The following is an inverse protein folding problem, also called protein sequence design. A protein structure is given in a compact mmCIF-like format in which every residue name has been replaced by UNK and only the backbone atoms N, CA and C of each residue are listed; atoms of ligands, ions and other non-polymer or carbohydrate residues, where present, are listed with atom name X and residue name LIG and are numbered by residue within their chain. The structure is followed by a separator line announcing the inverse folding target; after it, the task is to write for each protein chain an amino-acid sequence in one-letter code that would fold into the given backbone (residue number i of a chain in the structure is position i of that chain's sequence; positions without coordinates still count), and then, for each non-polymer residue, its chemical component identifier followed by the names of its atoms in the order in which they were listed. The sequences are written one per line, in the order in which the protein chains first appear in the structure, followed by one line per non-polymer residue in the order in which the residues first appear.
data_IF_812374397822
#
_entry.id   IF_812374397822
#
_cell.length_a   1.000
_cell.length_b   1.000
_cell.length_c   1.000
_cell.angle_alpha   90.00
_cell.angle_beta   90.00
_cell.angle_gamma   90.00
#
_symmetry.space_group_name_H-M   'P 1'
#
loop_
_entity.id
_entity.type
_entity.pdbx_description
1 polymer ?
#
# COMPACT_ATOMS: atom_id res chain seq x y z
N UNK A 1 19.19 -14.28 20.00
CA UNK A 1 18.76 -14.62 18.43
C UNK A 1 18.68 -13.53 17.31
N UNK A 2 19.01 -14.04 16.12
CA UNK A 2 19.25 -13.57 14.93
C UNK A 2 18.39 -13.53 14.11
N UNK A 3 17.61 -12.71 13.81
CA UNK A 3 16.38 -12.64 13.33
C UNK A 3 16.73 -12.67 11.64
N UNK A 4 15.80 -12.80 10.70
CA UNK A 4 16.35 -13.10 9.67
C UNK A 4 15.48 -12.05 8.68
N UNK A 5 16.59 -11.59 7.47
CA UNK A 5 16.58 -10.42 7.00
C UNK A 5 15.10 -10.36 6.65
N UNK A 6 14.16 -11.37 6.00
CA UNK A 6 13.08 -11.60 5.59
C UNK A 6 11.51 -11.00 6.83
N UNK A 7 12.06 -11.69 7.90
CA UNK A 7 11.25 -11.12 8.99
C UNK A 7 11.29 -9.56 8.50
N UNK A 8 12.13 -8.91 8.53
CA UNK A 8 12.22 -7.10 8.98
C UNK A 8 11.65 -6.81 7.38
N UNK A 9 11.68 -7.34 6.89
CA UNK A 9 11.32 -6.95 4.81
C UNK A 9 9.47 -7.36 5.28
N UNK A 10 9.03 -8.22 5.58
CA UNK A 10 7.69 -8.73 5.72
C UNK A 10 7.16 -7.23 6.79
N UNK A 11 7.81 -7.43 7.82
CA UNK A 11 7.55 -6.04 8.67
C UNK A 11 7.05 -4.57 8.29
N UNK A 12 7.92 -4.55 7.31
CA UNK A 12 8.20 -3.05 6.08
C UNK A 12 6.83 -2.99 5.88
N UNK A 13 6.55 -4.51 4.95
CA UNK A 13 5.63 -4.43 3.98
C UNK A 13 3.97 -4.23 4.63
N UNK A 14 4.28 -4.89 6.01
CA UNK A 14 2.77 -4.51 7.15
C UNK A 14 2.64 -3.30 7.20
N UNK A 15 3.67 -2.59 7.54
CA UNK A 15 3.64 -0.78 7.71
C UNK A 15 3.32 -0.06 6.35
N UNK A 16 3.04 -0.73 5.20
CA UNK A 16 2.36 -0.23 4.20
C UNK A 16 0.86 -0.36 4.44
N UNK A 17 0.57 -2.14 4.77
CA UNK A 17 -0.88 -2.56 4.86
C UNK A 17 -1.69 -1.06 5.50
N UNK A 18 -1.32 -0.64 6.75
CA UNK A 18 -1.97 0.26 7.65
C UNK A 18 -2.04 1.55 6.75
N UNK A 19 -0.91 2.15 6.07
CA UNK A 19 -1.52 3.32 4.90
C UNK A 19 -2.03 2.72 3.87
N UNK A 20 -2.32 1.75 3.79
CA UNK A 20 -3.59 1.45 2.21
C UNK A 20 -4.72 1.32 2.86
N UNK A 21 -4.65 0.99 4.16
CA UNK A 21 -6.19 0.48 5.08
C UNK A 21 -6.59 1.76 4.51
N UNK A 22 -5.82 3.21 5.60
CA UNK A 22 -6.81 4.23 5.17
C UNK A 22 -6.87 4.80 3.84
N UNK A 23 -5.92 4.65 2.76
CA UNK A 23 -6.24 5.32 1.36
C UNK A 23 -7.39 4.27 0.83
N UNK A 24 -7.70 3.05 1.01
CA UNK A 24 -8.78 2.42 0.39
C UNK A 24 -10.10 2.07 1.08
N UNK A 25 -9.71 2.40 2.71
CA UNK A 25 -11.30 2.21 3.01
C UNK A 25 -11.76 3.03 4.32
N UNK A 26 -10.91 4.38 4.47
CA UNK A 26 -11.40 5.49 5.03
C UNK A 26 -11.99 6.78 4.11
N UNK A 27 -10.43 7.17 3.11
CA UNK A 27 -10.60 8.11 2.55
C UNK A 27 -11.95 8.41 1.58
N UNK A 28 -12.38 7.59 0.54
CA UNK A 28 -13.52 7.52 -0.45
C UNK A 28 -14.63 8.11 0.58
N UNK A 29 -15.12 7.55 1.84
CA UNK A 29 -16.10 8.05 2.62
C UNK A 29 -16.45 9.47 3.17
N UNK A 30 -15.23 10.67 2.85
CA UNK A 30 -14.99 11.59 3.42
C UNK A 30 -16.41 12.51 2.56
N UNK A 31 -17.51 13.49 3.38
CA UNK A 31 -18.03 13.95 2.44
C UNK A 31 -17.38 15.17 1.25
N UNK A 32 -17.85 14.75 0.36
CA UNK A 32 -17.74 16.33 -1.12
C UNK A 32 -18.23 17.76 -0.56
N UNK A 33 -17.16 18.95 -0.28
CA UNK A 33 -17.30 20.28 -0.13
C UNK A 33 -15.86 20.55 -0.39
N UNK A 34 -15.84 22.30 -0.40
CA UNK A 34 -15.34 23.07 -1.24
C UNK A 34 -13.90 22.79 -0.49
N UNK A 35 -13.30 22.56 0.16
CA UNK A 35 -12.24 21.62 0.73
C UNK A 35 -11.77 20.05 0.04
N UNK A 36 -12.47 19.57 -0.23
CA UNK A 36 -12.46 18.28 -1.11
C UNK A 36 -11.25 18.09 -2.25
N UNK A 37 -11.55 18.83 -3.12
CA UNK A 37 -10.44 18.57 -4.20
C UNK A 37 -9.12 19.00 -3.40
N UNK A 38 -8.40 19.74 -2.80
CA UNK A 38 -7.22 20.12 -2.63
C UNK A 38 -6.52 18.95 -2.03
N UNK A 39 -7.88 18.38 -1.08
CA UNK A 39 -7.76 17.03 -0.14
C UNK A 39 -7.49 15.61 -1.25
N UNK A 40 -8.49 15.58 -1.66
CA UNK A 40 -8.03 14.15 -2.91
C UNK A 40 -6.38 14.47 -3.28
N UNK A 41 -5.99 15.62 -3.96
CA UNK A 41 -4.56 15.89 -4.69
C UNK A 41 -3.73 15.31 -3.63
N UNK A 42 -4.00 15.57 -2.62
CA UNK A 42 -3.22 15.33 -1.49
C UNK A 42 -3.27 14.04 -1.02
N UNK A 43 -4.00 13.58 -1.21
CA UNK A 43 -4.67 11.88 -1.06
C UNK A 43 -3.99 10.99 -2.67
N UNK A 44 -4.04 11.85 -3.55
CA UNK A 44 -3.35 11.03 -4.57
C UNK A 44 -1.57 11.08 -4.41
N UNK A 45 -0.95 12.09 -3.87
CA UNK A 45 0.38 12.27 -3.71
C UNK A 45 0.60 11.14 -2.93
N UNK A 46 -0.03 11.59 -1.66
CA UNK A 46 0.42 9.76 -0.96
C UNK A 46 0.46 9.03 -1.13
N UNK A 47 -0.61 8.42 -1.95
CA UNK A 47 -1.06 7.23 -2.71
C UNK A 47 -0.14 7.09 -3.08
N UNK A 48 0.40 7.92 -4.34
CA UNK A 48 1.62 7.56 -5.49
C UNK A 48 2.85 6.98 -4.82
N UNK A 49 2.70 8.12 -3.43
CA UNK A 49 4.27 7.52 -2.30
C UNK A 49 4.22 6.21 -2.26
N UNK A 50 2.97 6.00 -1.29
CA UNK A 50 3.05 4.49 -1.06
C UNK A 50 3.08 3.27 -1.69
N UNK A 51 2.21 3.39 -3.24
CA UNK A 51 2.46 2.56 -4.05
C UNK A 51 3.70 2.59 -5.26
N UNK A 52 4.62 3.71 -4.54
CA UNK A 52 5.65 3.43 -5.14
C UNK A 52 6.85 2.25 -4.42
N UNK A 53 6.88 2.74 -2.90
CA UNK A 53 6.81 2.29 -1.93
C UNK A 53 6.76 0.43 -1.61
N UNK A 54 5.46 0.32 -1.90
CA UNK A 54 4.79 -0.89 -2.30
C UNK A 54 5.88 -1.52 -3.32
N UNK A 55 5.94 -1.13 -4.68
CA UNK A 55 6.43 -1.90 -5.77
C UNK A 55 8.05 -2.51 -5.40
N UNK A 56 9.25 -1.15 -4.72
CA UNK A 56 9.87 -1.19 -4.06
C UNK A 56 10.36 -2.63 -3.18
N UNK A 57 9.71 -2.67 -2.11
CA UNK A 57 9.25 -3.70 -0.89
C UNK A 57 8.85 -4.75 -1.38
N UNK A 58 7.80 -5.07 -2.49
CA UNK A 58 7.81 -6.32 -3.24
C UNK A 58 8.89 -6.96 -4.09
N UNK A 59 9.55 -6.02 -4.74
CA UNK A 59 11.10 -7.25 -4.96
C UNK A 59 11.84 -7.46 -4.07
N UNK A 60 12.16 -6.75 -3.22
CA UNK A 60 12.79 -7.48 -2.09
C UNK A 60 12.09 -8.71 -1.15
N UNK A 61 10.92 -8.38 -1.35
CA UNK A 61 9.73 -10.04 -0.67
C UNK A 61 10.43 -10.94 -1.41
N UNK A 62 10.06 -10.89 -3.14
CA UNK A 62 10.46 -11.79 -3.62
C UNK A 62 11.61 -12.24 -3.70
N UNK A 63 12.45 -11.75 -3.87
CA UNK A 63 13.84 -12.26 -3.19
C UNK A 63 13.98 -13.21 -2.42
N UNK A 64 13.56 -12.78 -1.23
CA UNK A 64 13.58 -13.57 -0.26
C UNK A 64 12.76 -14.61 -0.29
N UNK A 65 11.44 -14.37 -0.77
CA UNK A 65 10.67 -15.54 -1.10
C UNK A 65 11.34 -16.88 -2.27
N UNK A 66 12.21 -16.12 -3.13
CA UNK A 66 13.09 -16.78 -4.22
C UNK A 66 14.28 -18.02 -3.26
N UNK A 67 14.69 -16.94 -2.19
CA UNK A 67 15.86 -18.35 -1.68
C UNK A 67 15.32 -19.17 -0.66
N UNK A 68 13.56 -18.53 -0.29
CA UNK A 68 12.82 -19.38 0.32
C UNK A 68 11.98 -21.02 -0.35
N UNK A 69 12.22 -21.05 -1.28
CA UNK A 69 11.48 -21.75 -2.90
C UNK A 69 9.49 -21.45 -2.51
N UNK A 70 9.35 -20.23 -2.07
CA UNK A 70 8.02 -19.74 -1.81
C UNK A 70 7.45 -19.00 -2.91
N UNK A 71 8.22 -19.05 -3.97
CA UNK A 71 7.82 -17.91 -4.70
C UNK A 71 6.02 -18.57 -5.68
N UNK A 72 5.70 -19.46 -5.50
CA UNK A 72 4.45 -19.54 -5.77
C UNK A 72 3.12 -18.99 -4.79
N UNK A 73 2.90 -17.93 -3.87
CA UNK A 73 2.73 -16.78 -3.28
C UNK A 73 2.77 -15.81 -3.85
N UNK A 74 3.60 -15.18 -4.30
CA UNK A 74 4.04 -13.70 -4.94
C UNK A 74 3.11 -14.38 -6.34
N UNK A 75 3.17 -15.26 -7.09
CA UNK A 75 2.81 -15.58 -8.34
C UNK A 75 0.75 -15.31 -7.93
N UNK A 76 0.74 -16.86 -7.29
CA UNK A 76 -0.66 -16.01 -6.52
C UNK A 76 -1.40 -15.35 -6.71
N UNK A 77 -0.74 -14.00 -6.11
CA UNK A 77 -1.21 -12.56 -5.78
C UNK A 77 -0.85 -11.78 -7.10
N UNK A 78 -0.68 -12.38 -7.97
CA UNK A 78 -0.55 -11.71 -9.50
C UNK A 78 -1.34 -10.58 -9.63
N UNK A 79 -2.63 -11.25 -9.89
CA UNK A 79 -3.69 -10.20 -10.50
C UNK A 79 -4.08 -8.94 -9.63
N UNK A 80 -3.37 -8.77 -8.01
CA UNK A 80 -3.40 -7.87 -7.28
C UNK A 80 -2.06 -6.91 -7.53
N UNK A 81 -0.64 -7.33 -7.91
CA UNK A 81 0.09 -6.44 -7.86
C UNK A 81 0.73 -5.90 -9.61
N UNK A 82 0.01 -6.76 -10.46
CA UNK A 82 0.74 -6.41 -11.81
C UNK A 82 -0.07 -5.17 -12.36
N UNK A 83 -1.52 -4.92 -12.07
CA UNK A 83 -2.61 -3.77 -12.23
C UNK A 83 -1.58 -2.57 -11.53
N UNK A 84 -0.75 -2.80 -10.70
CA UNK A 84 0.56 -1.17 -10.23
C UNK A 84 1.31 -1.71 -10.56
N UNK A 85 1.83 -2.75 -11.12
CA UNK A 85 3.23 -2.85 -11.61
C UNK A 85 3.29 -2.10 -13.36
N UNK A 86 1.87 -2.46 -13.91
CA UNK A 86 1.75 -1.78 -15.11
C UNK A 86 2.24 -0.46 -15.22
N UNK A 87 1.79 0.65 -14.04
CA UNK A 87 2.18 1.86 -13.91
C UNK A 87 3.19 2.24 -13.55
N UNK A 88 3.86 1.12 -13.09
CA UNK A 88 5.35 1.52 -12.52
C UNK A 88 6.35 2.76 -13.12
N UNK A 89 6.65 2.98 -14.06
CA UNK A 89 7.41 4.06 -14.36
C UNK A 89 6.27 5.38 -14.32
N UNK A 90 5.11 5.22 -14.70
CA UNK A 90 4.27 6.56 -13.83
C UNK A 90 4.57 6.80 -12.87
N UNK A 91 3.85 5.85 -11.70
CA UNK A 91 3.95 6.18 -10.61
C UNK A 91 5.73 6.66 -10.32
N UNK A 92 6.82 6.09 -10.59
CA UNK A 92 7.90 6.54 -10.37
C UNK A 92 8.38 7.88 -10.88
N UNK A 93 7.92 8.32 -11.49
CA UNK A 93 7.84 9.93 -12.54
C UNK A 93 6.81 10.81 -11.40
N UNK A 94 5.62 10.31 -11.24
CA UNK A 94 4.59 11.33 -10.47
C UNK A 94 5.26 11.57 -9.26
N UNK A 95 6.09 10.28 -8.32
CA UNK A 95 6.29 10.99 -7.02
C UNK A 95 7.98 11.37 -7.25
N UNK A 96 8.26 11.55 -8.22
CA UNK A 96 9.63 11.96 -7.96
C UNK A 96 9.17 13.94 -8.30
N UNK A 97 8.11 14.24 -8.93
CA UNK A 97 8.08 15.67 -10.01
C UNK A 97 7.42 16.19 -8.48
N UNK A 98 6.42 14.72 -7.65
CA UNK A 98 5.54 15.33 -6.65
C UNK A 98 6.50 15.92 -5.22
N UNK A 99 7.56 15.14 -4.66
CA UNK A 99 8.94 15.46 -4.03
C UNK A 99 9.55 16.73 -4.66
N UNK A 100 9.74 17.02 -5.77
CA UNK A 100 10.28 18.01 -6.45
C UNK A 100 9.14 19.32 -5.98
N UNK A 101 7.83 19.05 -6.09
CA UNK A 101 7.23 19.94 -6.46
C UNK A 101 7.01 20.94 -4.61
N UNK A 102 7.36 19.85 -3.25
CA UNK A 102 7.69 20.19 -2.52
C UNK A 102 8.57 21.49 -2.05
N UNK A 103 8.43 22.36 -3.42
CA UNK A 103 10.20 22.97 -3.61
C UNK A 103 10.75 23.57 -2.34
N UNK A 104 11.53 24.05 -2.29
CA UNK A 104 12.72 25.00 -1.09
C UNK A 104 11.61 26.53 -0.88
N UNK A 105 11.37 27.03 -0.29
CA UNK A 105 10.83 28.51 0.13
C UNK A 105 11.12 29.38 -0.88
N UNK A 106 10.14 29.54 -1.83
CA UNK A 106 10.51 31.04 -3.03
C UNK A 106 11.15 30.42 -4.66
N UNK A 107 10.40 29.16 -4.58
CA UNK A 107 10.60 28.61 -6.39
C UNK A 107 8.90 28.86 -6.86
N UNK A 108 8.84 29.40 -7.94
CA UNK A 108 7.33 28.92 -8.43
C UNK A 108 7.56 27.39 -9.01
N UNK A 109 6.09 27.00 -8.88
CA UNK A 109 5.96 25.87 -9.22
C UNK A 109 6.27 25.63 -11.01
N UNK A 110 7.28 24.76 -11.47
CA UNK A 110 7.53 24.54 -12.90
C UNK A 110 6.65 23.80 -13.70
N UNK A 111 5.47 22.77 -13.20
CA UNK A 111 4.42 22.20 -13.50
C UNK A 111 3.62 22.04 -12.84
N UNK A 112 2.42 21.67 -13.32
CA UNK A 112 1.13 21.21 -12.72
C UNK A 112 1.06 19.86 -12.21
N UNK A 113 -0.12 19.51 -11.01
CA UNK A 113 0.35 18.24 -11.35
C UNK A 113 -0.92 17.52 -12.28
N UNK A 114 -1.54 18.19 -12.94
CA UNK A 114 -2.49 18.29 -14.21
C UNK A 114 -1.21 17.52 -15.24
N UNK A 115 -0.85 18.44 -15.58
CA UNK A 115 0.45 18.42 -16.61
C UNK A 115 0.87 17.53 -16.80
N UNK A 116 1.66 16.99 -15.24
CA UNK A 116 2.72 16.08 -14.87
C UNK A 116 1.77 14.76 -14.96
N UNK A 117 0.31 14.75 -14.70
CA UNK A 117 -0.53 13.16 -15.08
C UNK A 117 -1.04 13.13 -16.55
N UNK A 118 -0.87 14.47 -17.45
CA UNK A 118 -1.04 14.31 -19.12
C UNK A 118 0.26 13.97 -19.41
N UNK A 119 1.64 14.26 -18.85
CA UNK A 119 2.51 13.69 -19.70
C UNK A 119 3.25 12.09 -19.49
N UNK A 120 2.85 11.87 -17.96
CA UNK A 120 3.02 10.50 -17.04
C UNK A 120 2.25 9.42 -18.24
N UNK A 121 0.84 9.26 -18.43
CA UNK A 121 -0.04 8.68 -19.04
C UNK A 121 -0.36 7.70 -18.28
N UNK A 122 -0.28 7.93 -17.05
CA UNK A 122 -0.83 6.87 -15.58
C UNK A 122 -2.26 7.04 -15.58
N UNK A 123 -2.90 6.07 -15.26
CA UNK A 123 -4.37 5.64 -14.63
C UNK A 123 -4.22 6.32 -13.64
N UNK A 124 -4.99 7.52 -12.94
CA UNK A 124 -4.40 8.45 -11.88
C UNK A 124 -5.89 8.88 -11.68
N UNK A 125 -6.82 8.66 -12.10
CA UNK A 125 -8.22 8.85 -11.57
C UNK A 125 -8.12 8.72 -9.96
N UNK A 126 -9.39 9.46 -9.72
CA UNK A 126 -9.89 8.72 -8.01
C UNK A 126 -10.11 7.58 -7.64
N UNK A 127 -10.34 7.01 -8.77
CA UNK A 127 -10.78 5.38 -8.83
C UNK A 127 -9.80 4.68 -9.25
N UNK A 128 -9.21 5.00 -10.08
CA UNK A 128 -7.57 4.25 -10.30
C UNK A 128 -6.79 4.25 -8.88
N UNK A 129 -7.13 5.19 -8.44
CA UNK A 129 -5.64 5.46 -7.13
C UNK A 129 -6.47 4.45 -6.28
N UNK A 130 -8.01 4.99 -5.73
CA UNK A 130 -8.30 3.91 -4.88
C UNK A 130 -8.41 2.15 -5.37
N UNK A 131 -8.19 1.85 -6.35
CA UNK A 131 -8.19 0.49 -6.71
C UNK A 131 -6.87 -0.18 -6.65
N UNK A 132 -6.01 1.02 -7.00
CA UNK A 132 -4.61 0.29 -6.74
C UNK A 132 -4.08 0.36 -5.13
N UNK A 133 -4.83 0.98 -4.14
CA UNK A 133 -4.52 1.18 -2.98
C UNK A 133 -5.12 -0.53 -2.26
N UNK A 134 -6.49 -0.46 -3.32
CA UNK A 134 -6.98 -1.68 -2.37
C UNK A 134 -6.41 -2.96 -2.76
N UNK A 135 -5.60 -3.18 -4.09
CA UNK A 135 -4.74 -4.38 -4.90
C UNK A 135 -3.36 -4.40 -3.53
N UNK A 136 -2.96 -3.58 -3.60
CA UNK A 136 -1.47 -2.90 -3.10
C UNK A 136 -2.13 -3.31 -1.14
N UNK A 137 -3.16 -3.07 -0.87
CA UNK A 137 -3.73 -3.43 0.78
C UNK A 137 -3.73 -5.00 0.82
N UNK A 138 -4.38 -5.64 -0.16
CA UNK A 138 -4.87 -6.87 -0.11
C UNK A 138 -3.78 -7.81 -0.31
N UNK A 139 -2.74 -7.76 -1.33
CA UNK A 139 -1.58 -8.03 -1.48
C UNK A 139 -0.57 -8.40 -0.20
N UNK A 140 -0.68 -7.18 0.55
CA UNK A 140 -0.03 -7.15 2.37
C UNK A 140 -0.54 -8.10 2.95
N UNK A 141 -2.15 -7.87 3.21
CA UNK A 141 -2.83 -9.19 4.10
C UNK A 141 -2.56 -10.58 3.35
N UNK A 142 -2.75 -10.78 2.79
CA UNK A 142 -2.55 -11.91 2.17
C UNK A 142 -0.87 -12.89 1.93
N UNK A 143 0.09 -11.84 1.84
CA UNK A 143 1.58 -12.22 2.00
C UNK A 143 1.55 -12.54 3.54
N UNK A 144 0.87 -11.41 4.31
CA UNK A 144 1.05 -11.89 6.01
C UNK A 144 0.43 -13.17 6.23
N UNK A 145 -0.67 -13.14 5.65
CA UNK A 145 -1.27 -14.85 6.49
C UNK A 145 -0.85 -15.80 5.96
N UNK A 146 0.08 -16.10 4.92
CA UNK A 146 0.83 -16.89 4.27
C UNK A 146 2.52 -17.15 5.74
N UNK A 147 2.35 -16.04 6.23
CA UNK A 147 3.68 -16.22 6.88
C UNK A 147 3.40 -15.35 8.45
N UNK A 148 1.94 -15.70 9.32
CA UNK A 148 2.14 -15.10 10.00
C UNK A 148 2.54 -14.77 11.44
N UNK A 149 3.21 -15.69 11.81
CA UNK A 149 4.79 -16.58 12.52
C UNK A 149 5.80 -15.54 12.49
N UNK A 150 5.88 -15.43 11.48
CA UNK A 150 7.42 -14.70 11.18
C UNK A 150 6.83 -12.68 11.37
N UNK A 151 5.96 -12.66 10.88
CA UNK A 151 4.64 -11.26 10.87
C UNK A 151 4.90 -11.19 12.52
N UNK A 152 4.53 -11.55 13.06
CA UNK A 152 4.39 -11.40 14.93
C UNK A 152 5.65 -11.25 15.57
N UNK A 153 6.56 -12.18 15.22
CA UNK A 153 7.81 -12.37 15.45
C UNK A 153 8.80 -11.20 15.42
N UNK A 154 8.52 -10.47 13.78
CA UNK A 154 8.98 -9.18 13.65
C UNK A 154 8.22 -8.00 14.62
N UNK A 155 7.05 -7.62 14.63
CA UNK A 155 6.05 -7.15 15.46
C UNK A 155 6.75 -6.91 16.79
N UNK A 156 6.49 -7.92 17.09
CA UNK A 156 6.90 -8.20 19.10
C UNK A 156 8.16 -6.93 19.41
N UNK A 157 9.47 -7.33 18.08
CA UNK A 157 10.58 -6.94 18.38
C UNK A 157 10.76 -5.24 17.60
N UNK A 158 9.71 -5.13 16.04
CA UNK A 158 9.96 -3.88 15.83
C UNK A 158 8.88 -2.77 15.93
N UNK A 159 7.97 -3.49 16.89
CA UNK A 159 7.24 -2.08 16.92
C UNK A 159 7.43 -0.70 17.22
N UNK A 160 8.53 -0.12 17.77
CA UNK A 160 8.93 0.71 18.15
C UNK A 160 9.44 1.41 17.24
N UNK A 161 10.12 0.89 15.85
CA UNK A 161 10.68 1.06 15.03
C UNK A 161 10.35 1.42 13.77
N UNK A 162 8.91 1.63 14.00
CA UNK A 162 8.57 2.42 12.72
C UNK A 162 8.28 3.90 12.37
N UNK A 163 9.11 4.70 11.51
CA UNK A 163 9.60 5.63 11.53
C UNK A 163 7.91 6.41 11.02
N UNK A 164 7.74 7.63 11.73
CA UNK A 164 6.83 8.12 11.52
C UNK A 164 5.94 8.04 9.89
N UNK A 165 6.63 8.26 9.23
CA UNK A 165 6.45 8.85 7.99
C UNK A 165 5.81 7.28 7.09
N UNK A 166 5.93 5.81 7.66
CA UNK A 166 5.04 4.94 7.42
C UNK A 166 3.78 5.20 7.61
N UNK A 167 3.10 5.86 8.63
CA UNK A 167 2.20 6.02 9.57
C UNK A 167 1.25 7.19 8.55
N UNK A 168 0.54 7.12 8.46
CA UNK A 168 -0.21 8.57 7.74
C UNK A 168 -1.03 8.16 8.92
N UNK A 169 -1.11 9.79 9.64
CA UNK A 169 -1.84 10.38 10.42
C UNK A 169 -3.34 9.51 10.55
N UNK A 170 -3.49 8.99 11.99
CA UNK A 170 -4.42 8.26 12.22
C UNK A 170 -5.79 9.17 12.16
N UNK A 171 -6.48 9.75 11.50
CA UNK A 171 -7.91 10.43 11.08
C UNK A 171 -9.05 9.35 11.29
N UNK A 172 -9.37 9.66 12.72
CA UNK A 172 -10.69 8.90 13.30
C UNK A 172 -11.97 8.85 12.07
N UNK A 173 -12.12 8.15 10.96
CA UNK A 173 -13.08 8.21 9.87
C UNK A 173 -13.93 7.53 10.06
N UNK A 174 -15.26 7.35 10.70
CA UNK A 174 -15.96 5.99 11.09
C UNK A 174 -17.24 6.11 10.08
N UNK A 175 -17.35 4.87 10.01
CA UNK A 175 -18.06 3.96 8.73
C UNK A 175 -17.76 3.68 7.87
N UNK A 176 -18.29 2.83 7.03
CA UNK A 176 -17.62 1.51 5.60
C UNK A 176 -18.60 0.75 5.15
N UNK A 177 -18.98 1.14 3.66
CA UNK A 177 -19.39 0.69 2.94
C UNK A 177 -18.69 1.13 1.37
N UNK A 178 -17.78 0.60 0.03
CA UNK A 178 -18.33 -1.04 -0.48
C UNK A 178 -17.12 -0.88 -0.90
N UNK A 179 -16.89 -2.20 -1.29
CA UNK A 179 -15.69 -2.28 -2.07
C UNK A 179 -16.08 -2.11 -4.09
N UNK A 180 -15.18 -2.28 -4.97
CA UNK A 180 -15.57 -2.20 -6.40
C UNK A 180 -15.24 -3.36 -7.20
N UNK A 181 -16.63 -3.75 -7.85
CA UNK A 181 -16.85 -4.43 -8.32
C UNK A 181 -15.55 -5.17 -9.21
N UNK A 182 -14.57 -4.44 -9.60
CA UNK A 182 -13.03 -4.69 -10.45
C UNK A 182 -12.31 -5.13 -9.30
N UNK A 183 -12.18 -4.92 -8.09
CA UNK A 183 -11.58 -5.39 -6.90
C UNK A 183 -11.53 -6.77 -6.81
N UNK A 184 -12.79 -6.48 -6.32
CA UNK A 184 -13.53 -8.30 -5.92
C UNK A 184 -13.24 -9.33 -7.13
N UNK A 185 -12.83 -9.07 -8.22
CA UNK A 185 -12.87 -9.89 -8.98
C UNK A 185 -11.23 -10.08 -8.51
N UNK A 186 -10.43 -9.48 -8.97
CA UNK A 186 -9.30 -9.72 -8.50
C UNK A 186 -8.55 -10.16 -6.91
N UNK A 187 -9.43 -9.95 -6.20
CA UNK A 187 -9.74 -10.69 -5.24
C UNK A 187 -9.58 -12.31 -5.26
N UNK A 188 -10.79 -12.33 -5.71
CA UNK A 188 -11.28 -13.61 -6.22
C UNK A 188 -10.46 -14.57 -6.96
N UNK A 189 -9.68 -13.97 -8.01
CA UNK A 189 -8.97 -14.86 -8.62
C UNK A 189 -7.83 -15.22 -8.02
N UNK A 190 -7.22 -13.99 -6.80
CA UNK A 190 -5.76 -14.17 -6.02
C UNK A 190 -6.20 -15.40 -4.96
N UNK A 191 -7.36 -15.51 -4.52
CA UNK A 191 -7.99 -16.59 -3.80
C UNK A 191 -8.17 -17.75 -4.44
N UNK A 192 -8.00 -17.99 -5.76
CA UNK A 192 -8.52 -19.58 -6.46
C UNK A 192 -6.91 -19.88 -7.03
N UNK A 193 -6.53 -18.89 -6.93
CA UNK A 193 -4.60 -18.93 -6.99
C UNK A 193 -4.06 -19.69 -5.99
N UNK A 194 -4.16 -18.87 -5.08
CA UNK A 194 -3.52 -19.49 -3.59
C UNK A 194 -4.47 -20.63 -3.36
N UNK A 195 -5.33 -20.92 -3.28
CA UNK A 195 -6.21 -22.45 -3.28
C UNK A 195 -5.50 -23.41 -3.81
N UNK A 196 -5.15 -22.95 -5.08
CA UNK A 196 -4.37 -24.19 -6.18
C UNK A 196 -3.15 -24.78 -6.00
N UNK A 197 -2.49 -23.72 -4.90
CA UNK A 197 -1.20 -24.15 -4.56
C UNK A 197 -1.36 -24.56 -3.24
N UNK A 198 -2.66 -24.72 -2.28
CA UNK A 198 -2.71 -25.39 -1.20
C UNK A 198 -2.20 -23.71 -0.34
N UNK A 199 -2.12 -22.93 -0.29
CA UNK A 199 -1.62 -21.45 0.29
C UNK A 199 -3.08 -20.72 1.17
N UNK A 200 -2.46 -20.23 2.04
CA UNK A 200 -3.67 -19.78 3.21
C UNK A 200 -4.64 -18.53 2.39
N UNK A 201 -5.90 -18.37 2.60
CA UNK A 201 -6.32 -17.64 2.08
C UNK A 201 -7.65 -17.12 2.95
N UNK A 202 -7.44 -17.46 4.32
CA UNK A 202 -8.06 -16.69 5.14
C UNK A 202 -7.19 -15.02 5.36
N UNK A 203 -7.94 -14.16 5.56
CA UNK A 203 -7.12 -12.98 5.78
C UNK A 203 -7.48 -12.56 7.41
N UNK A 204 -6.77 -12.87 8.23
CA UNK A 204 -7.62 -12.78 9.92
C UNK A 204 -7.72 -11.45 10.17
N UNK A 205 -8.74 -10.83 10.51
CA UNK A 205 -9.46 -9.49 10.65
C UNK A 205 -8.76 -8.49 11.49
N UNK A 206 -8.36 -7.37 10.60
CA UNK A 206 -7.76 -6.34 11.06
C UNK A 206 -8.07 -6.06 12.85
N UNK A 207 -6.83 -6.47 13.37
CA UNK A 207 -6.84 -6.13 15.39
C UNK A 207 -6.96 -4.28 15.26
N UNK A 208 -7.92 -3.81 15.63
CA UNK A 208 -7.21 -3.06 15.79
C UNK A 208 -6.27 -2.08 15.93
N UNK A 209 -5.57 -1.37 15.31
CA UNK A 209 -4.41 -1.12 15.54
C UNK A 209 -4.44 0.30 16.69
N UNK A 210 -4.55 -0.13 17.69
CA UNK A 210 -3.84 1.26 19.04
C UNK A 210 -2.83 1.76 18.65
N UNK A 211 -2.52 2.69 18.57
CA UNK A 211 -1.18 3.15 18.72
C UNK A 211 -1.02 3.73 19.83
N UNK A 212 -0.59 3.09 20.93
CA UNK A 212 -0.07 4.11 22.38
C UNK A 212 0.92 4.81 22.64
N UNK A 213 1.02 6.03 22.15
CA UNK A 213 2.26 6.50 22.15
C UNK A 213 2.46 6.54 23.46
N UNK A 214 3.34 5.75 24.06
CA UNK A 214 4.02 6.52 25.47
C UNK A 214 5.29 7.65 25.26
N UNK A 215 4.60 8.95 26.05
CA UNK A 215 5.30 10.12 25.90
C UNK A 215 6.11 9.73 26.98
N UNK A 216 7.61 10.13 26.14
CA UNK A 216 8.73 10.38 26.31
C UNK A 216 8.84 11.64 27.60
#
# INVERSE_FOLDING_TARGET
MTFTKFESNLYRLGALEGSFYHLYMEFPKIKEGETFYSFKSLVREIAIIKLHTFLKARIIILEDLTIMKKESIDESLRPLWEPIYEQKEGIRLLRNKYLAHMQEENQPFEETAEEILYETKIKSSWNDIIFYSGCALNYCMFLKANFQQEFESAREKYHSSIPLDAILPNFEIKHVKNPDAELLTVIDISIKNLQKNNLTTEIPPPKNWSFTFKEK
#
